data_IF_236352557511
#
_entry.id   IF_236352557511
#
_cell.length_a   1.000
_cell.length_b   1.000
_cell.length_c   1.000
_cell.angle_alpha   90.00
_cell.angle_beta   90.00
_cell.angle_gamma   90.00
#
_symmetry.space_group_name_H-M   'P 1'
#
loop_
_entity.id
_entity.type
_entity.pdbx_description
1 polymer ?
#
# COMPACT_ATOMS: atom_id res chain seq x y z
N UNK A 1 -6.16 -13.00 -9.84
CA UNK A 1 -5.94 -13.51 -8.35
C UNK A 1 -5.39 -11.89 -7.56
N UNK A 2 -5.54 -11.74 -6.56
CA UNK A 2 -5.69 -10.53 -5.40
C UNK A 2 -4.65 -9.91 -5.07
N UNK A 3 -4.66 -8.57 -5.58
CA UNK A 3 -2.92 -8.40 -5.19
C UNK A 3 -3.35 -6.75 -4.30
N UNK A 4 -2.28 -6.88 -3.65
CA UNK A 4 -3.14 -4.98 -2.34
C UNK A 4 -1.44 -4.79 -2.53
N UNK A 5 -1.31 -3.26 -3.20
CA UNK A 5 -0.62 -1.82 -3.40
C UNK A 5 -0.78 -1.24 -2.08
N UNK A 6 0.07 -0.66 -2.18
CA UNK A 6 0.32 0.31 -0.25
C UNK A 6 1.22 1.35 -0.86
N UNK A 7 2.48 1.17 -1.95
CA UNK A 7 3.19 2.53 -2.07
C UNK A 7 2.77 3.37 -3.60
N UNK A 8 3.87 3.25 -4.35
CA UNK A 8 3.66 4.50 -5.86
C UNK A 8 3.32 3.60 -6.74
N UNK A 9 2.97 2.25 -6.93
CA UNK A 9 2.59 1.03 -8.12
C UNK A 9 0.89 1.30 -7.84
N UNK A 10 0.74 1.90 -6.91
CA UNK A 10 -0.78 2.27 -7.04
C UNK A 10 -1.28 3.04 -8.18
N UNK A 11 -0.32 3.99 -8.55
CA UNK A 11 -0.85 5.17 -9.57
C UNK A 11 -1.33 3.97 -10.77
N UNK A 12 -2.36 4.50 -11.60
CA UNK A 12 -3.29 4.05 -12.25
C UNK A 12 -2.38 3.24 -14.05
N UNK A 13 -1.84 4.32 -14.26
CA UNK A 13 -0.31 4.32 -15.50
C UNK A 13 0.62 3.18 -15.21
N UNK A 14 0.68 2.91 -14.20
CA UNK A 14 1.78 1.82 -13.79
C UNK A 14 1.24 0.45 -12.97
N UNK A 15 0.00 0.68 -12.60
CA UNK A 15 -1.00 -0.50 -12.60
C UNK A 15 -0.90 -0.99 -14.26
N UNK A 16 -2.34 0.02 -15.37
CA UNK A 16 -1.96 -0.20 -16.20
C UNK A 16 -0.50 -1.05 -17.23
N UNK A 17 0.46 -0.70 -17.00
CA UNK A 17 1.38 -0.74 -17.62
C UNK A 17 2.25 -2.08 -17.12
N UNK A 18 2.35 -2.22 -15.80
CA UNK A 18 2.48 -3.87 -15.50
C UNK A 18 1.17 -5.20 -15.77
N UNK A 19 -0.01 -4.81 -15.51
CA UNK A 19 -0.99 -5.24 -16.09
C UNK A 19 -2.05 -4.93 -16.49
N UNK A 20 -2.55 -5.00 -17.87
CA UNK A 20 -3.36 -4.16 -18.20
C UNK A 20 -4.31 -4.57 -18.65
N UNK A 21 -4.87 -5.70 -18.21
CA UNK A 21 -6.18 -6.46 -17.89
C UNK A 21 -6.59 -6.62 -16.32
N UNK A 22 -5.86 -5.59 -15.10
CA UNK A 22 -5.94 -5.68 -13.88
C UNK A 22 -7.57 -4.52 -13.62
N UNK A 23 -7.94 -5.14 -12.86
CA UNK A 23 -9.41 -4.43 -12.54
C UNK A 23 -9.17 -4.45 -10.63
N UNK A 24 -9.92 -2.99 -10.42
CA UNK A 24 -9.94 -2.56 -9.15
C UNK A 24 -10.74 -3.38 -8.55
N UNK A 25 -10.82 -3.78 -7.20
CA UNK A 25 -11.43 -4.48 -6.30
C UNK A 25 -12.09 -3.42 -5.41
N UNK A 26 -11.60 -3.33 -4.42
CA UNK A 26 -11.74 -2.30 -3.35
C UNK A 26 -10.46 -1.35 -2.78
N UNK A 27 -11.06 -0.70 -1.72
CA UNK A 27 -9.75 0.06 -1.07
C UNK A 27 -10.05 -1.36 0.20
N UNK A 28 -8.50 -1.18 0.76
CA UNK A 28 -8.31 -2.14 2.10
C UNK A 28 -7.60 -1.98 2.93
N UNK A 29 -7.52 -1.84 4.27
CA UNK A 29 -6.22 -1.96 5.44
C UNK A 29 -5.90 -2.87 5.54
N UNK A 30 -4.84 -3.26 5.39
CA UNK A 30 -3.33 -4.93 6.01
C UNK A 30 -3.69 -4.98 7.21
N UNK A 31 -4.40 -6.35 7.90
CA UNK A 31 -4.36 -6.65 8.77
C UNK A 31 -3.06 -6.35 9.46
N UNK A 32 -2.76 -6.05 10.95
CA UNK A 32 -1.60 -5.90 11.61
C UNK A 32 -1.06 -7.68 11.81
N UNK A 33 -0.07 -8.17 12.18
CA UNK A 33 0.60 -9.06 12.07
C UNK A 33 0.50 -9.04 13.77
N UNK A 34 -0.10 -10.65 14.02
CA UNK A 34 -0.15 -11.50 15.48
C UNK A 34 0.91 -10.78 16.23
N UNK A 35 1.12 -10.37 17.37
CA UNK A 35 2.30 -9.89 18.20
C UNK A 35 3.38 -10.85 18.62
N UNK A 36 4.56 -10.39 18.38
CA UNK A 36 5.99 -11.01 17.84
C UNK A 36 6.65 -11.08 17.45
N UNK A 37 6.91 -10.44 15.85
CA UNK A 37 7.69 -9.57 15.00
C UNK A 37 7.94 -8.12 15.92
N UNK A 38 8.99 -8.03 16.48
CA UNK A 38 10.16 -6.55 16.32
C UNK A 38 10.47 -6.28 15.50
N UNK A 39 9.82 -4.74 15.49
CA UNK A 39 9.81 -4.03 13.95
C UNK A 39 10.97 -3.07 13.95
N UNK A 40 12.00 -2.40 13.16
CA UNK A 40 12.47 -1.11 13.26
C UNK A 40 11.26 -0.04 13.55
N UNK A 41 12.17 0.39 14.15
CA UNK A 41 11.16 2.41 15.00
C UNK A 41 10.54 2.81 13.45
N UNK A 42 11.58 3.15 12.67
CA UNK A 42 11.07 4.05 11.40
C UNK A 42 10.07 3.77 10.53
N UNK A 43 9.15 2.43 10.56
CA UNK A 43 8.18 2.38 10.11
C UNK A 43 7.16 1.80 10.58
N UNK A 44 6.25 2.54 10.99
CA UNK A 44 4.84 2.17 11.74
C UNK A 44 3.86 1.47 10.61
N UNK A 45 4.66 0.73 9.86
CA UNK A 45 3.49 -0.63 9.86
C UNK A 45 2.40 -0.55 11.49
N UNK A 46 1.01 -0.94 11.05
CA UNK A 46 -0.05 -1.81 10.63
C UNK A 46 -1.41 -1.70 10.07
N UNK A 47 -1.53 -0.06 10.22
CA UNK A 47 -2.74 0.01 9.20
C UNK A 47 -2.30 0.89 8.00
N UNK A 48 -1.85 0.32 6.78
CA UNK A 48 -1.29 0.74 5.90
C UNK A 48 -2.93 0.44 4.96
N UNK A 49 -3.11 1.40 4.77
CA UNK A 49 -4.53 1.98 3.93
C UNK A 49 -3.91 1.70 2.31
N UNK A 50 -4.73 0.78 1.23
CA UNK A 50 -4.00 0.83 -0.17
C UNK A 50 -5.12 0.06 -0.70
N UNK A 51 -5.25 -0.16 -2.26
CA UNK A 51 -5.79 -0.77 -2.79
C UNK A 51 -5.81 -2.02 -3.54
N UNK A 52 -6.55 -3.18 -3.54
CA UNK A 52 -6.71 -4.39 -4.07
C UNK A 52 -7.13 -4.28 -5.26
N UNK A 53 -6.34 -5.12 -6.11
CA UNK A 53 -6.82 -5.21 -7.45
C UNK A 53 -6.61 -6.65 -7.78
N UNK A 54 -7.81 -6.99 -8.92
CA UNK A 54 -7.56 -7.97 -9.48
C UNK A 54 -5.94 -8.17 -10.73
N UNK A 55 -5.08 -8.90 -10.75
CA UNK A 55 -3.99 -9.34 -11.67
C UNK A 55 -4.19 -10.47 -12.16
N UNK A 56 -4.10 -10.62 -13.70
CA UNK A 56 -4.16 -12.14 -14.53
C UNK A 56 -2.40 -12.67 -14.08
N UNK A 57 -1.68 -12.39 -13.71
CA UNK A 57 -1.04 -12.93 -13.64
C UNK A 57 -0.14 -13.22 -12.16
N UNK A 58 0.97 -14.01 -11.97
CA UNK A 58 1.61 -14.24 -10.47
C UNK A 58 2.25 -13.45 -10.30
N UNK A 59 2.30 -12.61 -8.88
CA UNK A 59 2.94 -11.75 -8.49
C UNK A 59 4.31 -12.20 -7.24
N UNK A 60 4.82 -11.84 -7.28
CA UNK A 60 5.85 -12.46 -6.18
C UNK A 60 5.51 -11.60 -4.83
N UNK A 61 5.41 -12.12 -3.82
CA UNK A 61 5.34 -11.30 -2.52
C UNK A 61 4.30 -11.92 -2.01
N UNK A 62 4.12 -11.40 -0.31
CA UNK A 62 3.54 -12.43 1.10
C UNK A 62 1.80 -12.66 0.82
N UNK A 63 1.75 -13.43 1.21
CA UNK A 63 0.04 -14.05 1.02
C UNK A 63 0.03 -13.51 2.42
N UNK A 64 -1.12 -12.33 2.82
CA UNK A 64 -1.78 -11.06 3.55
C UNK A 64 -3.31 -11.57 3.87
N UNK A 65 -3.65 -11.06 4.97
CA UNK A 65 -5.26 -10.94 4.79
C UNK A 65 -5.21 -9.13 5.06
N UNK A 66 -6.54 -8.70 4.08
CA UNK A 66 -6.40 -7.29 4.06
C UNK A 66 -7.94 -6.78 4.61
N UNK A 67 -8.39 -6.27 5.27
CA UNK A 67 -10.02 -5.78 5.28
C UNK A 67 -10.41 -4.46 4.35
N UNK A 68 -11.74 -4.94 3.45
CA UNK A 68 -11.89 -4.01 2.45
C UNK A 68 -12.11 -2.54 3.28
N UNK A 69 -13.22 -1.41 2.92
CA UNK A 69 -13.74 -0.62 3.44
C UNK A 69 -14.69 -0.61 3.60
N UNK A 70 -15.60 -1.65 3.14
CA UNK A 70 -16.83 -2.38 3.27
C UNK A 70 -16.64 -3.49 4.97
N UNK A 71 -15.17 -3.62 4.88
CA UNK A 71 -15.40 -4.58 6.20
C UNK A 71 -15.33 -6.15 5.85
N UNK A 72 -15.20 -6.50 4.69
CA UNK A 72 -14.92 -7.55 4.12
C UNK A 72 -13.48 -8.30 4.76
N UNK A 73 -12.92 -9.36 4.34
CA UNK A 73 -11.52 -9.83 4.83
C UNK A 73 -11.67 -10.53 3.11
N UNK A 74 -10.33 -9.93 2.72
CA UNK A 74 -9.22 -11.03 1.74
C UNK A 74 -8.61 -11.59 1.84
N UNK A 75 -7.96 -12.76 0.98
CA UNK A 75 -6.79 -13.38 0.71
C UNK A 75 -5.91 -12.55 -0.26
N UNK A 76 -5.29 -11.89 0.05
CA UNK A 76 -3.95 -11.28 -1.08
C UNK A 76 -2.62 -11.29 -1.41
N UNK A 77 -1.98 -11.22 -2.36
CA UNK A 77 -0.64 -11.15 -2.31
C UNK A 77 -0.12 -9.46 -2.47
N UNK A 78 0.95 -9.46 -1.26
CA UNK A 78 1.56 -8.17 -0.69
C UNK A 78 2.67 -8.35 -1.68
N UNK A 79 3.75 -7.13 -2.52
CA UNK A 79 4.42 -7.72 -3.03
C UNK A 79 5.16 -6.52 -2.05
N UNK A 80 6.85 -6.18 -2.24
CA UNK A 80 7.05 -5.22 -1.97
C UNK A 80 6.75 -3.97 -2.42
N UNK A 81 6.56 -2.44 -1.44
CA UNK A 81 5.90 -1.61 -2.27
C UNK A 81 6.79 -0.83 -2.30
N UNK A 82 6.40 0.40 -3.52
CA UNK A 82 7.57 0.92 -3.91
C UNK A 82 7.45 2.69 -2.97
N UNK A 83 7.88 2.29 -1.86
CA UNK A 83 8.00 3.85 -1.38
C UNK A 83 9.16 4.88 -1.84
N UNK A 84 10.03 4.63 -2.57
CA UNK A 84 11.03 5.71 -3.30
C UNK A 84 10.99 6.72 -3.26
N UNK A 85 9.74 7.12 -3.27
CA UNK A 85 9.14 8.62 -3.89
C UNK A 85 7.91 8.83 -3.03
N UNK A 86 8.44 9.40 -1.62
CA UNK A 86 7.08 10.05 -1.20
C UNK A 86 5.86 10.43 -1.46
N UNK A 87 5.94 11.79 -2.13
CA UNK A 87 5.10 12.60 -3.17
C UNK A 87 4.20 11.63 -4.26
N UNK A 88 4.79 10.40 -5.00
CA UNK A 88 4.15 9.69 -5.25
C UNK A 88 3.25 8.92 -4.83
N UNK A 89 3.78 8.52 -4.04
CA UNK A 89 3.20 7.36 -2.54
C UNK A 89 1.13 8.36 -2.08
N UNK A 90 1.86 9.85 -1.79
CA UNK A 90 0.64 10.32 -1.34
C UNK A 90 -0.22 10.72 -2.38
N UNK A 91 0.68 11.12 -4.17
CA UNK A 91 -0.56 11.30 -4.90
C UNK A 91 -1.43 10.10 -5.19
N UNK A 92 -0.82 9.12 -5.04
CA UNK A 92 -1.32 7.62 -5.53
C UNK A 92 -2.80 7.59 -4.22
N UNK A 93 -2.34 7.99 -2.95
CA UNK A 93 -3.17 7.67 -1.92
C UNK A 93 -4.59 8.46 -2.18
N UNK A 94 -4.03 10.05 -2.46
CA UNK A 94 -4.95 10.88 -3.08
C UNK A 94 -5.92 10.18 -4.08
N UNK A 95 -5.37 9.72 -5.25
CA UNK A 95 -6.51 9.18 -6.18
C UNK A 95 -7.19 8.23 -5.80
N UNK A 96 -6.93 7.64 -5.24
CA UNK A 96 -8.03 6.23 -5.10
C UNK A 96 -8.51 6.93 -3.38
N UNK A 97 -8.63 7.98 -3.13
CA UNK A 97 -9.53 8.66 -2.50
C UNK A 97 -9.58 7.85 -0.84
N UNK A 98 -7.95 7.18 -0.68
CA UNK A 98 -7.49 6.56 0.36
C UNK A 98 -8.25 7.32 1.92
N UNK A 99 -8.77 6.72 2.82
CA UNK A 99 -9.23 7.37 4.42
C UNK A 99 -8.65 8.98 4.49
N UNK A 100 -8.84 9.83 4.33
CA UNK A 100 -8.12 11.13 5.15
C UNK A 100 -7.26 11.52 6.01
N UNK A 101 -8.00 10.55 7.28
CA UNK A 101 -6.06 10.62 7.95
C UNK A 101 -5.12 9.77 7.59
N UNK A 102 -5.43 8.58 6.77
CA UNK A 102 -4.05 8.07 6.55
C UNK A 102 -3.60 8.75 5.09
N UNK A 103 -4.11 10.03 4.53
CA UNK A 103 -3.77 10.46 3.09
C UNK A 103 -2.85 12.03 4.24
N UNK A 104 -3.39 12.51 4.99
CA UNK A 104 -2.48 13.39 6.33
C UNK A 104 -1.61 12.90 6.74
N UNK A 105 -1.43 11.27 6.87
CA UNK A 105 0.00 10.94 7.29
C UNK A 105 1.12 10.62 6.39
N UNK A 106 0.26 10.29 5.05
CA UNK A 106 1.09 10.49 3.88
C UNK A 106 1.96 12.42 3.80
N UNK A 107 0.98 12.95 3.38
CA UNK A 107 1.50 14.17 3.66
C UNK A 107 2.33 14.95 4.42
N UNK A 108 2.40 14.24 5.71
CA UNK A 108 3.50 14.79 6.74
C UNK A 108 4.66 14.24 6.24
N UNK A 109 4.99 12.57 6.00
CA UNK A 109 5.97 12.12 5.32
C UNK A 109 6.41 12.82 4.32
N UNK A 110 5.46 13.30 3.20
CA UNK A 110 6.30 13.49 1.82
C UNK A 110 6.78 14.99 2.06
N UNK A 111 6.63 15.94 3.80
CA UNK A 111 6.82 16.91 3.45
C UNK A 111 7.95 17.27 4.42
N UNK A 112 8.74 16.05 4.56
CA UNK A 112 10.02 15.97 5.58
C UNK A 112 11.12 15.73 4.47
N UNK A 113 12.41 16.65 4.43
CA UNK A 113 13.57 16.24 3.76
C UNK A 113 14.31 15.36 4.69
N UNK A 114 14.25 14.00 4.40
CA UNK A 114 15.56 12.93 5.28
C UNK A 114 16.37 13.86 5.50
N UNK A 115 16.93 14.59 6.55
CA UNK A 115 18.16 14.51 6.90
C UNK A 115 18.98 13.23 7.42
N UNK A 116 19.81 13.13 6.12
CA UNK A 116 20.56 11.95 6.26
C UNK A 116 21.15 11.37 7.96
N UNK A 117 20.91 10.29 8.70
CA UNK A 117 21.39 9.77 9.52
C UNK A 117 23.00 9.61 9.27
N UNK A 118 24.08 10.49 9.44
CA UNK A 118 25.38 10.17 9.27
C UNK A 118 25.72 10.18 10.94
N UNK A 119 26.19 8.61 10.88
CA UNK A 119 27.32 8.14 12.14
C UNK A 119 27.96 8.68 12.87
#
# INVERSE_FOLDING_TARGET
MLVFLQGAEMQPSRIRAAWPAAQFVARARLTPRPHGAVFPVAQPAYAAWGIVIEAPAEVAGEARRVVTDEGHDLRVVVPAPDDADPKAVLAAAKYWELPPPYVRSLAHVAAVPVEEYFY
#
